data_IF_214265446757
#
_entry.id   IF_214265446757
#
_cell.length_a   1.000
_cell.length_b   1.000
_cell.length_c   1.000
_cell.angle_alpha   90.00
_cell.angle_beta   90.00
_cell.angle_gamma   90.00
#
_symmetry.space_group_name_H-M   'P 1'
#
loop_
_entity.id
_entity.type
_entity.pdbx_description
1 polymer ?
#
# COMPACT_ATOMS: atom_id res chain seq x y z
N UNK A 1 -11.70 -1.17 -18.68
CA UNK A 1 -10.94 -1.06 -17.68
C UNK A 1 -9.47 -0.76 -17.75
N UNK A 2 -9.17 0.57 -18.37
CA UNK A 2 -7.54 0.28 -18.81
C UNK A 2 -6.29 1.39 -17.79
N UNK A 3 -6.93 1.25 -16.56
CA UNK A 3 -6.27 2.37 -15.77
C UNK A 3 -5.47 1.09 -14.95
N UNK A 4 -6.07 -0.12 -14.72
CA UNK A 4 -5.11 -1.16 -14.36
C UNK A 4 -4.65 -2.18 -15.24
N UNK A 5 -4.82 -2.39 -16.22
CA UNK A 5 -4.52 -3.41 -17.32
C UNK A 5 -5.14 -4.95 -17.08
N UNK A 6 -6.67 -4.59 -16.35
CA UNK A 6 -7.23 -5.47 -15.90
C UNK A 6 -8.46 -5.95 -16.44
N UNK A 7 -9.16 -6.87 -17.48
CA UNK A 7 -10.50 -6.99 -17.57
C UNK A 7 -11.17 -7.69 -16.44
N UNK A 8 -13.04 -7.67 -15.92
CA UNK A 8 -13.43 -7.84 -15.00
C UNK A 8 -14.77 -7.78 -15.54
N UNK A 9 -15.24 -8.75 -14.92
CA UNK A 9 -16.83 -9.24 -14.67
C UNK A 9 -17.39 -9.44 -13.92
N UNK A 10 -18.78 -9.27 -13.35
CA UNK A 10 -19.62 -8.96 -12.35
C UNK A 10 -20.25 -10.00 -12.63
N UNK A 11 -20.90 -11.35 -11.53
CA UNK A 11 -21.74 -11.86 -11.62
C UNK A 11 -23.00 -11.97 -10.27
N UNK A 12 -23.87 -11.99 -10.21
CA UNK A 12 -24.23 -12.38 -9.08
C UNK A 12 -24.59 -14.39 -8.72
N UNK A 13 -24.39 -14.26 -7.52
CA UNK A 13 -24.69 -16.17 -7.23
C UNK A 13 -24.86 -16.08 -5.79
N UNK A 14 -25.31 -17.06 -5.44
CA UNK A 14 -24.95 -17.72 -4.21
C UNK A 14 -23.27 -18.21 -4.13
N UNK A 15 -22.45 -17.91 -2.58
CA UNK A 15 -21.24 -18.78 -2.59
C UNK A 15 -21.11 -20.31 -2.46
N UNK A 16 -22.31 -20.98 -2.07
CA UNK A 16 -22.73 -22.29 -2.05
C UNK A 16 -23.68 -22.89 -2.07
N UNK A 17 -23.94 -24.29 -2.11
CA UNK A 17 -25.23 -24.91 -2.42
C UNK A 17 -25.80 -24.45 -0.96
N UNK A 18 -27.49 -24.47 -0.79
CA UNK A 18 -27.79 -23.80 0.38
C UNK A 18 -27.84 -22.20 1.10
N UNK A 19 -26.82 -21.40 0.07
CA UNK A 19 -27.00 -20.11 0.82
C UNK A 19 -27.51 -19.23 0.40
N UNK A 20 -28.87 -18.63 0.88
CA UNK A 20 -30.01 -17.96 0.63
C UNK A 20 -29.58 -16.66 0.33
N UNK A 21 -28.45 -16.08 0.57
CA UNK A 21 -28.00 -14.53 0.28
C UNK A 21 -26.85 -14.46 -1.31
N UNK A 22 -27.55 -13.90 -2.52
CA UNK A 22 -26.76 -13.79 -3.70
C UNK A 22 -25.71 -12.71 -3.04
N UNK A 23 -24.57 -12.84 -3.81
CA UNK A 23 -23.30 -11.96 -3.39
C UNK A 23 -22.97 -11.76 -5.09
N UNK A 24 -22.21 -10.18 -4.97
CA UNK A 24 -21.65 -10.10 -6.09
C UNK A 24 -20.59 -10.68 -6.36
N UNK A 25 -20.14 -11.46 -7.43
CA UNK A 25 -19.04 -12.09 -7.66
C UNK A 25 -18.22 -11.57 -8.93
N UNK A 26 -17.08 -10.43 -8.30
CA UNK A 26 -16.05 -9.98 -9.59
C UNK A 26 -14.93 -10.71 -9.93
N UNK A 27 -15.00 -11.17 -11.02
CA UNK A 27 -13.89 -12.03 -11.52
C UNK A 27 -12.93 -10.91 -12.48
N UNK A 28 -11.56 -11.52 -12.09
CA UNK A 28 -11.10 -10.12 -12.87
C UNK A 28 -9.34 -11.43 -13.59
N UNK A 29 -9.18 -10.76 -14.76
CA UNK A 29 -8.12 -11.24 -15.17
C UNK A 29 -7.19 -10.23 -15.74
N UNK A 30 -5.51 -10.90 -15.25
CA UNK A 30 -4.66 -9.45 -15.41
C UNK A 30 -3.33 -10.49 -16.37
N UNK A 31 -3.25 -9.60 -17.27
CA UNK A 31 -2.17 -10.21 -18.26
C UNK A 31 -0.69 -10.11 -17.54
N UNK A 32 -0.71 -9.50 -17.29
CA UNK A 32 1.30 -9.37 -16.06
C UNK A 32 0.88 -10.20 -15.08
N UNK A 33 0.07 -10.39 -14.09
CA UNK A 33 -0.41 -11.89 -13.25
C UNK A 33 0.21 -12.97 -13.93
N UNK A 34 -1.08 -13.20 -15.06
CA UNK A 34 -0.49 -14.60 -15.82
C UNK A 34 0.63 -14.83 -16.24
N UNK A 35 1.69 -13.74 -16.89
CA UNK A 35 2.94 -13.87 -16.69
C UNK A 35 3.24 -15.04 -15.55
N UNK A 36 3.61 -13.84 -14.87
CA UNK A 36 4.19 -14.07 -13.57
C UNK A 36 4.14 -15.25 -12.75
N UNK A 37 2.33 -15.56 -12.85
CA UNK A 37 2.06 -17.19 -11.77
C UNK A 37 2.37 -18.38 -12.79
N UNK A 38 2.07 -17.98 -14.22
CA UNK A 38 2.91 -19.07 -15.12
C UNK A 38 3.98 -19.53 -15.07
N UNK A 39 5.04 -18.75 -15.22
CA UNK A 39 6.48 -18.83 -14.89
C UNK A 39 6.91 -19.73 -13.85
N UNK A 40 6.52 -18.97 -12.59
CA UNK A 40 6.50 -19.37 -11.34
C UNK A 40 6.25 -20.94 -11.29
N UNK A 41 4.66 -21.35 -11.43
CA UNK A 41 4.27 -22.14 -11.97
C UNK A 41 5.24 -23.46 -12.93
N UNK A 42 4.95 -23.22 -14.06
CA UNK A 42 6.18 -23.80 -15.13
C UNK A 42 7.93 -24.11 -13.93
N UNK A 43 8.47 -23.45 -13.94
CA UNK A 43 9.24 -23.42 -12.93
C UNK A 43 9.37 -24.70 -11.40
N UNK A 44 8.12 -24.50 -11.38
CA UNK A 44 7.87 -25.33 -9.74
C UNK A 44 7.50 -26.43 -10.04
N UNK A 45 7.34 -26.76 -11.42
CA UNK A 45 7.47 -27.97 -12.01
C UNK A 45 8.84 -28.72 -12.62
N UNK A 46 9.09 -27.63 -13.21
CA UNK A 46 10.42 -28.66 -13.74
C UNK A 46 11.41 -28.66 -12.59
N UNK A 47 11.48 -27.57 -11.22
CA UNK A 47 12.27 -28.13 -10.29
C UNK A 47 11.73 -29.52 -9.87
N UNK A 48 10.24 -29.45 -8.99
CA UNK A 48 10.28 -30.98 -8.93
C UNK A 48 10.08 -32.20 -9.72
N UNK A 49 10.19 -32.01 -10.95
CA UNK A 49 10.57 -33.12 -12.37
C UNK A 49 12.11 -33.51 -12.03
N UNK A 50 13.00 -32.37 -11.97
CA UNK A 50 14.18 -32.57 -11.58
C UNK A 50 14.77 -33.53 -10.78
N UNK A 51 13.97 -32.97 -9.44
CA UNK A 51 14.49 -34.01 -8.26
C UNK A 51 13.76 -35.54 -8.39
N UNK A 52 12.29 -35.14 -8.71
CA UNK A 52 11.89 -36.59 -8.83
C UNK A 52 12.87 -37.38 -9.52
N UNK A 53 13.40 -37.15 -10.94
CA UNK A 53 14.20 -37.76 -11.59
C UNK A 53 15.49 -38.00 -10.83
N UNK A 54 15.96 -37.06 -9.92
CA UNK A 54 17.50 -37.53 -8.90
C UNK A 54 17.23 -38.71 -7.91
N UNK A 55 16.23 -39.03 -7.87
CA UNK A 55 15.97 -40.56 -6.96
C UNK A 55 15.35 -41.27 -7.85
N UNK A 56 15.50 -41.65 -9.29
CA UNK A 56 15.15 -42.68 -10.45
C UNK A 56 16.22 -43.98 -9.24
N UNK A 57 15.65 -44.91 -9.41
CA UNK A 57 16.18 -46.13 -9.08
C UNK A 57 16.11 -46.19 -7.36
N UNK A 58 15.57 -45.38 -6.78
CA UNK A 58 15.78 -44.99 -5.01
C UNK A 58 14.52 -45.65 -4.31
N UNK A 59 14.53 -46.77 -3.30
CA UNK A 59 13.05 -47.23 -2.66
C UNK A 59 13.11 -45.59 -1.84
N UNK A 60 11.95 -44.91 -2.32
CA UNK A 60 11.71 -43.58 -1.45
C UNK A 60 10.04 -43.36 -1.49
N UNK A 61 9.25 -43.04 -0.71
CA UNK A 61 7.69 -42.60 -1.03
C UNK A 61 7.79 -41.24 -1.01
N UNK A 62 7.40 -40.46 -1.86
CA UNK A 62 6.98 -39.09 -2.47
C UNK A 62 5.56 -38.75 -1.36
N UNK A 63 5.77 -37.84 -0.61
CA UNK A 63 4.37 -37.05 -0.18
C UNK A 63 3.30 -36.89 -1.52
N UNK A 64 2.00 -36.10 -0.72
CA UNK A 64 0.82 -36.06 -1.82
C UNK A 64 1.56 -35.04 -2.85
N UNK A 65 1.92 -34.10 -2.11
CA UNK A 65 2.75 -32.60 -2.82
C UNK A 65 2.91 -32.81 -4.29
N UNK A 66 3.35 -34.30 -4.43
CA UNK A 66 4.25 -34.66 -5.86
C UNK A 66 2.84 -35.10 -6.94
N UNK A 67 2.07 -36.49 -5.83
CA UNK A 67 1.33 -36.99 -6.10
C UNK A 67 0.28 -35.87 -7.37
N UNK A 68 -0.14 -34.98 -6.46
CA UNK A 68 -0.69 -33.57 -6.81
C UNK A 68 -0.56 -33.77 -8.40
N UNK A 69 0.39 -33.64 -8.69
CA UNK A 69 1.01 -32.93 -10.31
C UNK A 69 1.34 -34.66 -11.08
N UNK A 70 1.90 -35.30 -10.60
CA UNK A 70 2.38 -36.34 -11.28
C UNK A 70 2.06 -38.00 -10.61
N UNK A 71 1.77 -38.36 -11.94
CA UNK A 71 1.86 -40.06 -11.99
C UNK A 71 3.52 -40.81 -11.37
N UNK A 72 3.55 -41.58 -10.11
CA UNK A 72 4.25 -42.12 -9.34
C UNK A 72 4.94 -43.47 -9.96
N UNK A 73 6.03 -43.90 -10.30
CA UNK A 73 5.83 -45.02 -11.30
C UNK A 73 6.32 -45.74 -10.53
N UNK A 74 6.55 -46.91 -9.66
CA UNK A 74 7.43 -47.98 -8.94
C UNK A 74 7.47 -49.21 -9.58
N UNK A 75 8.46 -50.07 -9.19
CA UNK A 75 8.43 -51.08 -9.65
C UNK A 75 7.82 -52.14 -8.64
N UNK A 76 7.80 -53.42 -8.40
CA UNK A 76 7.61 -54.49 -7.98
C UNK A 76 7.71 -54.69 -6.59
N UNK A 77 9.13 -54.18 -6.50
CA UNK A 77 9.69 -54.25 -5.03
C UNK A 77 9.51 -52.52 -4.39
N UNK A 78 9.11 -51.38 -4.96
CA UNK A 78 8.66 -50.44 -4.45
C UNK A 78 9.97 -49.03 -4.65
N UNK A 79 10.91 -49.57 -5.41
CA UNK A 79 11.70 -48.85 -6.30
C UNK A 79 11.09 -47.48 -7.22
N UNK A 80 11.08 -46.27 -7.33
CA UNK A 80 10.93 -44.97 -8.32
C UNK A 80 11.00 -45.65 -9.60
N UNK A 81 10.39 -45.24 -10.48
CA UNK A 81 11.03 -45.86 -11.85
C UNK A 81 11.01 -44.43 -12.38
N UNK A 82 9.83 -43.57 -12.50
CA UNK A 82 9.81 -42.12 -13.72
C UNK A 82 8.64 -41.44 -12.89
N UNK A 83 8.67 -40.41 -12.70
CA UNK A 83 7.23 -39.03 -12.67
C UNK A 83 6.85 -39.40 -14.47
N UNK A 84 5.17 -39.33 -14.61
CA UNK A 84 4.63 -39.36 -15.61
C UNK A 84 3.82 -37.47 -14.76
N UNK A 85 3.87 -36.18 -15.67
CA UNK A 85 3.17 -35.41 -15.66
C UNK A 85 1.66 -35.27 -15.79
N UNK A 86 0.94 -35.19 -14.72
CA UNK A 86 -0.75 -35.20 -15.36
C UNK A 86 -0.83 -33.65 -15.79
N UNK A 87 -0.80 -33.86 -17.12
CA UNK A 87 -1.19 -32.99 -17.87
C UNK A 87 -2.50 -32.10 -17.68
N UNK A 88 -3.84 -33.05 -17.98
CA UNK A 88 -4.83 -32.04 -17.70
C UNK A 88 -4.79 -31.53 -16.36
N UNK A 89 -4.23 -31.84 -14.82
CA UNK A 89 -3.88 -31.07 -13.93
C UNK A 89 -3.29 -29.54 -13.92
N UNK A 90 -2.26 -30.07 -15.05
CA UNK A 90 -1.08 -28.55 -15.18
C UNK A 90 -1.85 -27.71 -15.94
N UNK A 91 -2.35 -28.45 -17.36
CA UNK A 91 -3.23 -27.46 -17.98
C UNK A 91 -4.24 -26.57 -17.31
N UNK A 92 -5.22 -26.93 -16.63
CA UNK A 92 -5.94 -26.60 -15.62
C UNK A 92 -5.50 -25.50 -14.56
N UNK A 93 -4.65 -25.67 -14.07
CA UNK A 93 -3.68 -24.82 -13.27
C UNK A 93 -3.16 -23.68 -14.62
N UNK A 94 -2.86 -23.55 -15.45
CA UNK A 94 -2.04 -22.85 -16.31
C UNK A 94 -3.11 -21.76 -16.72
N UNK A 95 -4.49 -22.41 -16.80
CA UNK A 95 -5.87 -22.32 -17.53
C UNK A 95 -6.29 -20.94 -16.31
N UNK A 96 -6.01 -21.25 -15.02
CA UNK A 96 -6.37 -19.98 -13.93
C UNK A 96 -5.30 -19.29 -13.93
N UNK A 97 -4.33 -19.02 -14.38
CA UNK A 97 -3.20 -18.19 -13.84
C UNK A 97 -3.81 -16.67 -14.30
N UNK A 98 -3.65 -15.55 -13.88
CA UNK A 98 -3.84 -14.03 -14.16
C UNK A 98 -5.51 -13.95 -13.57
N UNK A 99 -6.22 -14.84 -12.91
CA UNK A 99 -7.64 -14.52 -12.68
C UNK A 99 -7.58 -14.66 -11.08
N UNK A 100 -8.20 -13.28 -10.83
CA UNK A 100 -8.73 -13.14 -9.24
C UNK A 100 -9.79 -12.65 -9.24
N UNK A 101 -10.65 -13.27 -8.32
CA UNK A 101 -11.76 -12.57 -7.66
C UNK A 101 -11.96 -11.67 -6.27
N UNK A 102 -13.00 -10.97 -6.31
CA UNK A 102 -13.39 -10.01 -5.29
C UNK A 102 -15.20 -10.69 -5.42
N UNK A 103 -15.18 -10.50 -3.72
CA UNK A 103 -16.88 -10.63 -3.34
C UNK A 103 -17.41 -9.63 -2.61
N UNK A 104 -18.28 -8.84 -2.89
CA UNK A 104 -18.99 -7.79 -2.23
C UNK A 104 -20.23 -8.35 -2.20
N UNK A 105 -20.76 -7.68 -0.61
CA UNK A 105 -22.20 -7.94 -0.12
C UNK A 105 -23.18 -6.67 -0.99
N UNK A 106 -22.36 -5.49 -0.99
CA UNK A 106 -23.06 -4.71 -2.06
C UNK A 106 -22.97 -4.81 -3.63
N UNK A 107 -23.78 -4.01 -4.18
CA UNK A 107 -24.28 -3.84 -5.42
C UNK A 107 -23.28 -2.88 -6.03
N UNK A 108 -22.33 -3.55 -6.76
CA UNK A 108 -21.00 -2.41 -7.29
C UNK A 108 -20.74 -3.01 -8.46
N UNK A 109 -20.43 -1.74 -9.40
CA UNK A 109 -19.09 -2.68 -10.67
C UNK A 109 -18.22 -2.97 -10.36
N UNK A 110 -17.78 -4.42 -11.06
CA UNK A 110 -16.12 -5.03 -11.74
C UNK A 110 -15.31 -3.81 -10.88
N UNK A 111 -15.16 -2.42 -11.91
CA UNK A 111 -14.04 -1.85 -11.26
C UNK A 111 -14.53 -1.01 -10.38
N UNK A 112 -15.31 -0.57 -9.24
CA UNK A 112 -15.84 -0.31 -8.19
C UNK A 112 -15.59 -1.18 -7.08
N UNK A 113 -15.84 -2.03 -7.04
CA UNK A 113 -15.03 -2.90 -6.49
C UNK A 113 -13.53 -3.23 -6.64
N UNK A 114 -12.90 -3.34 -7.52
CA UNK A 114 -11.23 -3.05 -8.03
C UNK A 114 -10.85 -2.06 -7.42
N UNK A 115 -11.75 -1.04 -7.46
CA UNK A 115 -11.15 0.57 -6.69
C UNK A 115 -10.82 0.56 -5.11
N UNK A 116 -11.99 -0.05 -4.91
CA UNK A 116 -11.98 0.07 -3.46
C UNK A 116 -11.36 -1.05 -2.67
N UNK A 117 -10.84 -2.10 -3.27
CA UNK A 117 -10.10 -3.71 -3.32
C UNK A 117 -8.56 -2.62 -2.76
N UNK A 118 -8.41 -1.88 -4.02
CA UNK A 118 -6.50 -1.58 -4.10
C UNK A 118 -7.00 -0.35 -2.89
N UNK A 119 -7.98 0.69 -2.84
CA UNK A 119 -7.97 1.93 -1.93
C UNK A 119 -7.01 0.87 -0.34
N UNK A 120 -7.63 -0.44 0.05
CA UNK A 120 -6.83 -1.22 1.07
C UNK A 120 -4.80 -0.73 1.15
N UNK A 121 -4.94 -1.07 -0.15
CA UNK A 121 -3.13 -0.66 -0.08
C UNK A 121 -2.50 0.80 0.24
N UNK A 122 -3.17 1.32 0.03
CA UNK A 122 -3.26 3.35 1.14
C UNK A 122 -3.13 3.18 2.83
N UNK A 123 -4.08 2.28 2.55
CA UNK A 123 -3.76 2.04 4.28
C UNK A 123 -2.71 1.36 4.87
N UNK A 124 -2.57 0.32 4.31
CA UNK A 124 -1.46 -0.89 4.51
C UNK A 124 0.19 0.17 4.12
N UNK A 125 0.10 0.65 3.57
CA UNK A 125 1.19 1.59 3.10
C UNK A 125 1.33 2.48 4.42
N UNK A 126 -0.10 3.33 4.61
CA UNK A 126 0.00 3.94 6.10
C UNK A 126 0.81 3.51 6.74
N UNK A 127 0.26 2.12 7.84
CA UNK A 127 0.77 0.91 8.69
C UNK A 127 2.28 1.15 8.37
N UNK A 128 2.88 0.34 7.14
CA UNK A 128 4.48 0.27 6.74
C UNK A 128 4.71 1.90 7.05
N UNK A 129 4.26 2.46 6.51
CA UNK A 129 5.19 4.23 7.27
C UNK A 129 5.40 4.15 8.84
N UNK A 130 3.86 4.21 9.16
CA UNK A 130 3.99 3.90 10.66
C UNK A 130 5.25 3.40 10.79
N UNK A 131 5.24 1.77 11.03
CA UNK A 131 6.50 1.21 11.19
C UNK A 131 7.95 1.88 10.78
N UNK A 132 7.87 2.27 9.94
CA UNK A 132 9.42 2.85 9.52
C UNK A 132 9.68 4.25 9.80
N UNK A 133 8.93 5.12 9.21
CA UNK A 133 8.61 6.70 9.99
C UNK A 133 8.61 7.22 10.98
N UNK A 134 7.60 6.67 11.84
CA UNK A 134 7.12 7.06 13.36
C UNK A 134 8.14 5.94 13.99
N UNK A 135 8.97 5.18 13.91
CA UNK A 135 9.68 4.35 14.72
C UNK A 135 8.85 3.08 15.47
N UNK A 136 7.32 3.04 15.12
CA UNK A 136 6.64 1.82 15.94
C UNK A 136 6.74 0.86 15.78
N UNK A 137 8.43 0.50 15.46
CA UNK A 137 9.03 -1.50 15.80
C UNK A 137 8.09 -2.00 16.74
N UNK A 138 8.51 -0.78 18.37
CA UNK A 138 8.40 -1.36 19.27
C UNK A 138 7.26 0.11 20.57
N UNK A 139 6.39 -0.70 20.84
CA UNK A 139 5.90 0.42 22.12
C UNK A 139 7.26 0.05 23.43
N UNK A 140 7.69 1.66 23.28
CA UNK A 140 8.37 1.40 24.58
C UNK A 140 7.92 1.82 26.12
N UNK A 141 6.19 1.60 26.35
CA UNK A 141 5.50 2.51 27.17
C UNK A 141 5.64 1.43 28.48
N UNK A 142 5.29 1.44 29.44
CA UNK A 142 5.30 0.94 30.67
C UNK A 142 3.95 1.24 31.48
N UNK A 143 3.42 1.37 30.86
CA UNK A 143 2.19 2.22 31.96
C UNK A 143 0.87 1.90 30.50
N UNK A 144 -0.86 1.28 30.62
CA UNK A 144 -2.02 1.18 29.68
C UNK A 144 -2.22 2.64 29.13
N UNK A 145 -2.19 3.44 29.96
CA UNK A 145 -2.44 5.13 30.11
C UNK A 145 -1.05 5.64 28.43
N UNK A 146 -0.29 4.76 28.93
CA UNK A 146 0.96 5.68 27.91
C UNK A 146 0.67 5.34 27.18
N UNK A 147 0.45 3.80 26.72
CA UNK A 147 0.03 3.23 25.45
C UNK A 147 -1.21 3.69 24.47
N UNK A 148 -2.21 3.81 24.90
CA UNK A 148 -3.31 4.80 24.45
C UNK A 148 -3.28 6.03 23.92
N UNK A 149 -2.33 7.02 25.04
CA UNK A 149 -1.76 7.93 24.83
C UNK A 149 -0.95 8.10 22.99
N UNK A 150 0.27 7.67 22.92
CA UNK A 150 0.69 6.56 22.36
C UNK A 150 -0.01 6.44 20.76
N UNK A 151 -0.74 5.58 21.40
CA UNK A 151 -1.89 5.26 19.59
C UNK A 151 -2.60 6.15 19.48
N UNK A 152 -3.08 6.87 20.18
CA UNK A 152 -4.06 8.20 20.01
C UNK A 152 -2.78 9.29 18.76
N UNK A 153 -1.97 9.81 19.79
CA UNK A 153 -0.90 10.94 19.01
C UNK A 153 -0.57 10.21 17.86
N UNK A 154 -0.36 8.88 17.85
CA UNK A 154 -0.14 8.06 15.84
C UNK A 154 -1.07 7.99 15.43
N UNK A 155 -1.92 7.59 15.69
CA UNK A 155 -3.86 7.99 14.59
C UNK A 155 -3.81 9.31 14.13
N UNK A 156 -3.56 10.28 14.93
CA UNK A 156 -3.47 11.64 14.49
C UNK A 156 -2.74 12.42 13.78
N UNK A 157 -1.27 11.60 13.81
CA UNK A 157 0.05 11.73 13.04
C UNK A 157 -0.35 11.19 11.29
N UNK A 158 -1.22 9.76 11.49
CA UNK A 158 -1.55 9.01 9.99
C UNK A 158 -2.58 9.67 9.82
N UNK A 159 -3.97 10.39 10.07
CA UNK A 159 -4.69 11.10 9.19
C UNK A 159 -4.25 12.45 8.82
N UNK A 160 -3.68 12.92 9.54
CA UNK A 160 -2.54 14.42 8.72
C UNK A 160 -1.88 13.78 7.77
N UNK A 161 -0.93 12.88 7.71
CA UNK A 161 0.30 12.52 6.90
C UNK A 161 -0.43 11.64 5.61
N UNK A 162 -1.69 11.17 5.87
CA UNK A 162 -2.73 10.88 4.67
C UNK A 162 -3.40 11.61 4.13
N UNK A 163 -3.83 12.65 4.33
CA UNK A 163 -3.98 14.43 4.14
C UNK A 163 -3.05 15.21 3.74
N UNK A 164 -2.22 14.94 3.92
CA UNK A 164 -0.87 15.46 2.73
C UNK A 164 -0.93 14.63 2.14
N UNK A 165 -0.64 13.51 1.76
CA UNK A 165 -0.37 12.35 0.84
C UNK A 165 -1.44 12.84 -0.50
N UNK A 166 -2.52 12.94 -0.10
CA UNK A 166 -3.99 12.87 -0.88
C UNK A 166 -3.87 14.33 -1.76
N UNK A 167 -3.62 14.90 -0.66
CA UNK A 167 -3.50 16.32 -1.89
C UNK A 167 -2.46 16.67 -2.35
N UNK A 168 -1.33 16.30 -1.91
CA UNK A 168 -0.42 16.27 -2.89
C UNK A 168 -0.54 15.23 -4.16
N UNK A 169 -0.83 14.41 -3.96
CA UNK A 169 -1.17 13.31 -5.37
C UNK A 169 -2.24 14.56 -6.11
N UNK A 170 -3.47 14.85 -5.70
CA UNK A 170 -3.95 15.72 -6.03
C UNK A 170 -4.03 16.78 -7.17
N UNK A 171 -3.37 17.34 -6.48
CA UNK A 171 -2.60 18.56 -7.14
C UNK A 171 -1.21 18.07 -8.34
N UNK A 172 -0.36 17.35 -8.26
CA UNK A 172 -0.02 16.16 -8.87
C UNK A 172 -0.30 15.73 -10.16
N UNK A 173 -1.96 15.05 -10.24
CA UNK A 173 -2.70 15.13 -11.49
C UNK A 173 -3.32 15.50 -12.31
N UNK A 174 -2.92 16.94 -11.90
CA UNK A 174 -3.69 18.29 -12.29
C UNK A 174 -2.70 18.65 -13.61
N UNK A 175 -1.58 17.96 -13.54
CA UNK A 175 -0.33 18.46 -14.69
C UNK A 175 0.00 16.83 -15.49
N UNK A 176 -0.04 17.46 -16.70
CA UNK A 176 -0.15 16.64 -17.64
C UNK A 176 1.42 15.57 -17.95
N UNK A 177 2.36 16.69 -17.56
CA UNK A 177 3.66 16.34 -17.67
C UNK A 177 3.90 15.45 -16.12
N UNK A 178 4.43 14.08 -16.17
CA UNK A 178 5.00 13.52 -14.28
C UNK A 178 5.83 14.46 -14.31
N UNK A 179 5.65 15.61 -13.42
CA UNK A 179 6.89 16.02 -12.46
C UNK A 179 7.43 15.09 -11.26
N UNK A 180 8.26 15.45 -11.06
CA UNK A 180 8.91 14.67 -10.04
C UNK A 180 8.28 14.75 -8.70
N UNK A 181 8.03 13.56 -8.03
CA UNK A 181 7.01 13.48 -7.06
C UNK A 181 7.46 13.69 -5.73
N UNK A 182 7.04 14.77 -5.31
CA UNK A 182 6.74 15.26 -4.06
C UNK A 182 6.69 14.10 -2.69
N UNK A 183 8.02 13.45 -2.18
CA UNK A 183 6.94 12.54 -0.88
C UNK A 183 6.86 13.83 0.52
N UNK A 184 5.52 13.20 0.94
CA UNK A 184 5.23 13.47 2.45
C UNK A 184 6.34 14.03 3.25
N UNK A 185 7.41 13.22 3.41
CA UNK A 185 8.40 13.21 4.52
C UNK A 185 9.30 14.65 3.69
N UNK A 186 8.95 14.91 2.40
CA UNK A 186 10.41 15.84 1.86
C UNK A 186 9.20 17.75 1.67
N UNK A 187 7.94 17.17 1.82
CA UNK A 187 7.03 18.33 1.71
C UNK A 187 7.02 18.89 3.53
N UNK A 188 7.45 18.16 4.20
CA UNK A 188 6.86 18.54 5.74
C UNK A 188 9.02 19.35 6.19
N UNK A 189 9.82 18.52 5.60
CA UNK A 189 11.15 19.20 5.65
C UNK A 189 11.25 20.50 4.67
N UNK A 190 10.53 20.46 3.87
CA UNK A 190 10.22 22.06 2.81
C UNK A 190 9.73 22.93 3.65
N UNK A 191 8.73 22.40 4.12
CA UNK A 191 7.57 23.38 5.49
C UNK A 191 8.28 23.77 6.60
N UNK A 192 8.94 22.80 7.13
CA UNK A 192 10.25 23.19 8.31
C UNK A 192 11.07 24.11 8.01
N UNK A 193 11.54 24.70 6.57
CA UNK A 193 12.41 25.97 6.67
C UNK A 193 11.56 27.21 6.54
N UNK A 194 10.47 27.13 6.97
CA UNK A 194 9.38 28.33 7.12
C UNK A 194 9.80 29.15 8.42
N UNK A 195 10.44 29.92 8.79
CA UNK A 195 11.40 30.23 9.83
C UNK A 195 10.67 31.89 10.50
N UNK A 196 10.99 31.98 11.47
CA UNK A 196 10.61 33.32 11.96
C UNK A 196 11.56 33.55 12.78
N UNK A 197 12.43 34.64 12.87
CA UNK A 197 13.40 35.24 13.09
C UNK A 197 13.51 36.76 14.25
N UNK A 198 13.56 36.58 15.32
CA UNK A 198 13.56 37.89 16.39
C UNK A 198 14.05 39.07 15.52
N UNK A 199 13.80 40.24 15.23
CA UNK A 199 14.77 41.35 14.81
C UNK A 199 15.06 42.02 16.22
N UNK A 200 15.94 43.20 15.70
CA UNK A 200 16.66 44.16 16.45
C UNK A 200 15.62 45.08 17.22
N UNK A 201 14.47 45.32 16.61
CA UNK A 201 13.53 45.59 17.28
C UNK A 201 12.58 44.72 17.79
N UNK A 202 12.82 43.93 17.95
CA UNK A 202 11.71 43.22 18.90
C UNK A 202 10.51 42.27 18.12
N UNK A 203 10.26 42.87 16.83
CA UNK A 203 9.36 41.98 16.40
C UNK A 203 10.10 40.70 15.58
N UNK A 204 9.03 39.79 15.43
CA UNK A 204 8.97 38.39 14.96
C UNK A 204 8.88 38.86 13.39
N UNK A 205 9.38 38.28 12.56
CA UNK A 205 9.53 38.35 10.71
C UNK A 205 9.63 36.79 10.09
N UNK A 206 9.25 37.05 9.18
CA UNK A 206 9.92 35.51 8.48
C UNK A 206 11.12 35.75 7.84
N UNK A 207 12.29 34.73 8.22
CA UNK A 207 13.39 34.79 7.83
C UNK A 207 13.88 34.98 6.57
N UNK A 208 12.91 34.06 5.35
CA UNK A 208 13.03 34.49 3.69
C UNK A 208 11.93 34.40 3.74
N UNK A 209 11.89 34.71 2.17
CA UNK A 209 10.42 34.70 1.39
C UNK A 209 10.12 33.22 1.12
N UNK A 210 8.15 32.82 1.04
CA UNK A 210 8.29 31.90 0.93
C UNK A 210 8.43 31.49 -0.62
N UNK A 211 9.21 30.16 -0.62
CA UNK A 211 9.95 29.46 -2.03
C UNK A 211 8.91 29.41 -2.85
N UNK A 212 9.29 29.21 -4.05
CA UNK A 212 8.44 28.13 -5.29
C UNK A 212 7.95 27.07 -4.86
N UNK A 213 8.74 25.87 -4.01
CA UNK A 213 8.40 24.54 -4.03
C UNK A 213 7.53 24.75 -2.83
N UNK A 214 7.65 25.80 -1.81
CA UNK A 214 6.89 25.66 -0.51
C UNK A 214 5.51 26.04 -1.17
N UNK A 215 5.18 27.37 -2.18
CA UNK A 215 3.77 27.76 -2.73
C UNK A 215 3.55 26.46 -3.28
N UNK A 216 4.28 25.45 -4.41
CA UNK A 216 3.64 24.94 -4.77
C UNK A 216 2.91 23.73 -3.93
N UNK A 217 3.78 23.52 -2.25
CA UNK A 217 3.05 22.89 -1.74
C UNK A 217 1.82 23.48 -0.96
N UNK A 218 1.83 24.47 -0.56
CA UNK A 218 0.74 25.11 0.19
C UNK A 218 -0.93 25.53 -0.59
N UNK A 219 -0.23 25.53 -2.08
CA UNK A 219 -1.80 25.42 -3.27
C UNK A 219 -2.23 24.19 -3.21
N UNK A 220 -1.40 23.16 -2.74
CA UNK A 220 -2.14 21.55 -2.63
C UNK A 220 -2.89 22.01 -1.02
N UNK A 221 -2.94 22.18 -0.23
CA UNK A 221 -3.75 22.27 0.37
C UNK A 221 -4.70 24.01 0.34
N UNK A 222 -4.75 24.16 -0.59
CA UNK A 222 -5.54 25.73 -0.88
C UNK A 222 -4.94 27.01 -0.08
N UNK A 223 -3.77 26.93 0.05
CA UNK A 223 -3.73 27.93 0.68
C UNK A 223 -2.46 28.52 -0.26
N UNK A 224 -1.67 29.84 0.56
CA UNK A 224 -0.68 30.69 -0.45
C UNK A 224 0.29 31.28 0.43
N UNK A 225 1.16 32.03 -0.19
CA UNK A 225 1.98 32.53 0.58
C UNK A 225 1.54 34.19 1.14
N UNK A 226 0.22 34.30 0.95
CA UNK A 226 -0.52 35.56 1.99
C UNK A 226 -1.16 34.90 3.25
N UNK A 227 -1.74 34.04 2.96
CA UNK A 227 -1.75 32.99 4.14
C UNK A 227 -0.78 32.79 5.24
N UNK A 228 0.60 32.55 4.69
CA UNK A 228 2.02 32.67 6.23
C UNK A 228 2.49 33.42 6.31
N UNK A 229 2.31 35.04 5.50
CA UNK A 229 2.36 36.19 6.39
C UNK A 229 1.36 36.59 7.01
N UNK A 230 0.30 36.57 6.68
CA UNK A 230 -0.81 37.15 8.17
C UNK A 230 -0.89 35.88 9.09
N UNK A 231 -0.19 34.54 9.20
CA UNK A 231 -0.38 34.00 10.02
C UNK A 231 0.93 34.30 10.84
N UNK A 232 2.39 34.64 10.28
CA UNK A 232 3.43 35.00 10.86
C UNK A 232 2.99 36.78 11.20
N UNK A 233 2.46 37.35 10.95
CA UNK A 233 2.28 38.67 11.52
C UNK A 233 1.18 38.60 12.93
N UNK A 234 0.14 37.33 12.82
CA UNK A 234 -0.49 37.19 14.11
C UNK A 234 0.60 36.94 15.15
N UNK A 235 1.53 35.43 15.02
CA UNK A 235 2.16 35.10 16.24
C UNK A 235 3.50 36.41 16.30
N UNK A 236 3.64 36.98 15.57
CA UNK A 236 4.70 37.89 16.05
C UNK A 236 4.05 39.06 17.24
N UNK A 237 2.46 39.24 16.72
CA UNK A 237 2.15 40.28 18.03
C UNK A 237 1.61 39.42 19.10
N UNK A 238 1.59 38.07 19.19
CA UNK A 238 1.20 37.46 20.28
C UNK A 238 2.34 37.48 21.11
N UNK A 239 3.69 36.98 20.39
CA UNK A 239 4.79 37.15 20.70
C UNK A 239 5.08 38.19 21.71
N UNK A 240 4.91 39.58 21.01
CA UNK A 240 5.37 40.91 21.83
C UNK A 240 4.86 41.25 22.41
N UNK A 241 2.89 40.61 22.67
CA UNK A 241 2.66 41.16 24.03
C UNK A 241 2.91 40.48 24.74
N UNK A 242 3.15 38.85 24.75
CA UNK A 242 3.63 38.29 26.07
C UNK A 242 5.15 38.56 26.66
N UNK A 243 5.94 38.93 25.80
CA UNK A 243 7.22 39.34 26.16
C UNK A 243 7.02 41.20 26.90
N UNK A 244 6.32 41.87 26.48
CA UNK A 244 5.91 43.19 26.96
C UNK A 244 5.21 42.86 29.12
N UNK A 245 4.76 41.61 29.01
CA UNK A 245 4.30 41.59 30.33
C UNK A 245 5.04 40.15 30.90
N UNK A 246 6.24 40.02 30.47
CA UNK A 246 7.20 39.18 31.39
C UNK A 246 8.26 40.70 31.69
N UNK A 247 8.63 41.65 31.52
CA UNK A 247 9.34 42.82 31.69
C UNK A 247 8.50 43.50 32.99
N UNK A 248 7.44 43.41 33.01
CA UNK A 248 6.79 43.86 33.54
C UNK A 248 6.09 43.35 35.08
N UNK A 249 6.90 42.30 35.37
CA UNK A 249 7.17 41.80 36.80
C UNK A 249 8.31 41.44 37.17
#
# INVERSE_FOLDING_TARGET
MNAYGVYGKTVQRALFEGDEKKRYIHIYHSISKEADERETFENALRERTALLMSHQNETIEFGSAYEKYFYLHYDKNGVFLYPEEKTTVTEREISLCGYFVIITSDRMTAKEALHLYKSRDTSEKLFASDKSFLGNKSMRSHTNEGIEGRIFTQFIALIIRNKIYTSLQEENEKFEKKQNYMTVPAAIKELEKIEMTRQTDNVYRLDHAVTAKQKKILKAFGMNEGNITYRAGEISNTLRESGLQKERR
#
